data_IF_098144216533
#
_entry.id   IF_098144216533
#
_cell.length_a   1.000
_cell.length_b   1.000
_cell.length_c   1.000
_cell.angle_alpha   90.00
_cell.angle_beta   90.00
_cell.angle_gamma   90.00
#
_symmetry.space_group_name_H-M   'P 1'
#
loop_
_entity.id
_entity.type
_entity.pdbx_description
1 polymer ?
#
# COMPACT_ATOMS: atom_id res chain seq x y z
N UNK A 1 -29.28 -35.39 -21.86
CA UNK A 1 -29.96 -36.28 -21.29
C UNK A 1 -28.81 -37.67 -20.56
N UNK A 2 -28.01 -37.16 -19.70
CA UNK A 2 -27.69 -37.95 -19.28
C UNK A 2 -27.77 -38.51 -17.27
N UNK A 3 -28.37 -39.40 -17.56
CA UNK A 3 -28.97 -39.59 -15.49
C UNK A 3 -28.04 -40.03 -14.67
N UNK A 4 -28.12 -39.60 -13.68
CA UNK A 4 -27.58 -39.97 -12.84
C UNK A 4 -26.78 -40.88 -11.98
N UNK A 5 -25.63 -40.68 -10.97
CA UNK A 5 -25.34 -41.42 -9.94
C UNK A 5 -25.25 -40.46 -8.99
N UNK A 6 -25.86 -40.70 -7.81
CA UNK A 6 -25.88 -40.73 -6.71
C UNK A 6 -25.07 -41.06 -5.65
N UNK A 7 -23.92 -41.11 -4.97
CA UNK A 7 -23.19 -41.61 -4.02
C UNK A 7 -22.88 -40.76 -2.97
N UNK A 8 -23.53 -40.67 -2.16
CA UNK A 8 -22.79 -40.16 -0.67
C UNK A 8 -22.10 -41.02 0.38
N UNK A 9 -21.35 -39.98 0.71
CA UNK A 9 -20.39 -40.19 2.30
C UNK A 9 -20.20 -39.34 2.97
N UNK A 10 -20.52 -39.34 4.15
CA UNK A 10 -20.78 -38.00 4.95
C UNK A 10 -19.31 -38.55 5.91
N UNK A 11 -18.34 -37.70 6.18
CA UNK A 11 -17.45 -38.01 7.19
C UNK A 11 -17.44 -36.42 7.90
N UNK A 12 -17.76 -37.24 9.40
CA UNK A 12 -17.82 -36.45 10.51
C UNK A 12 -16.71 -35.71 10.94
N UNK A 13 -16.13 -34.43 11.37
CA UNK A 13 -15.03 -34.29 12.79
C UNK A 13 -13.50 -34.37 12.66
N UNK A 14 -13.43 -33.16 13.18
CA UNK A 14 -13.21 -32.67 14.51
C UNK A 14 -12.43 -31.31 14.69
N UNK A 15 -12.92 -30.71 15.61
CA UNK A 15 -12.26 -29.46 15.75
C UNK A 15 -11.20 -29.57 17.01
N UNK A 16 -10.16 -28.92 16.71
CA UNK A 16 -8.44 -28.37 17.55
C UNK A 16 -8.42 -27.47 17.68
N UNK A 17 -8.89 -26.64 19.36
CA UNK A 17 -8.89 -25.45 19.44
C UNK A 17 -7.34 -25.31 19.85
N UNK A 18 -7.33 -23.92 19.75
CA UNK A 18 -6.31 -22.90 20.36
C UNK A 18 -4.86 -23.97 20.69
N UNK A 19 -3.55 -23.24 21.33
CA UNK A 19 -2.61 -22.85 21.66
C UNK A 19 -1.74 -21.93 21.56
N UNK A 20 -1.91 -21.07 21.82
CA UNK A 20 -0.57 -19.70 21.84
C UNK A 20 0.36 -20.36 22.79
N UNK A 21 1.48 -20.03 22.26
CA UNK A 21 3.13 -20.57 23.03
C UNK A 21 3.52 -18.91 22.68
N UNK A 22 3.49 -17.87 23.85
CA UNK A 22 4.41 -17.02 23.99
C UNK A 22 4.89 -17.44 24.67
N UNK A 23 6.59 -18.06 24.95
CA UNK A 23 7.69 -18.21 26.25
C UNK A 23 9.19 -18.09 25.47
N UNK A 24 10.38 -17.19 26.13
CA UNK A 24 11.74 -17.29 25.87
C UNK A 24 12.17 -15.85 25.27
N UNK A 25 12.74 -15.04 25.98
CA UNK A 25 13.62 -14.80 27.23
C UNK A 25 14.52 -15.23 27.47
N UNK A 26 15.41 -15.75 27.64
CA UNK A 26 16.54 -15.67 28.57
C UNK A 26 17.80 -16.53 27.92
N UNK A 27 18.86 -16.56 28.12
CA UNK A 27 19.98 -17.47 28.14
C UNK A 27 21.09 -17.62 27.17
N UNK A 28 22.22 -17.00 26.64
CA UNK A 28 23.27 -17.03 27.64
C UNK A 28 24.26 -18.14 26.80
N UNK A 29 25.27 -18.04 26.42
CA UNK A 29 26.27 -18.88 25.34
C UNK A 29 27.83 -18.06 24.79
N UNK A 30 28.40 -18.08 25.79
CA UNK A 30 29.77 -17.45 25.70
C UNK A 30 30.83 -17.83 24.86
N UNK A 31 31.69 -17.15 24.58
CA UNK A 31 33.52 -17.41 23.96
C UNK A 31 33.65 -16.63 23.16
N UNK A 32 34.49 -15.66 23.25
CA UNK A 32 35.52 -15.16 23.93
C UNK A 32 36.65 -15.58 22.64
N UNK A 33 37.65 -14.11 22.21
CA UNK A 33 38.75 -14.17 21.87
C UNK A 33 39.43 -12.46 21.79
N UNK A 34 40.10 -11.02 22.31
CA UNK A 34 40.84 -10.67 22.29
C UNK A 34 40.88 -9.81 20.68
N UNK A 35 40.83 -8.69 20.95
CA UNK A 35 41.36 -7.57 20.23
C UNK A 35 41.63 -6.49 20.91
N UNK A 36 42.59 -5.97 21.58
CA UNK A 36 42.85 -4.54 21.77
C UNK A 36 43.62 -3.55 20.58
N UNK A 37 43.46 -2.77 20.72
CA UNK A 37 44.03 -1.47 20.62
C UNK A 37 43.40 -0.24 19.90
N UNK A 38 43.81 0.85 20.63
CA UNK A 38 44.45 1.91 20.11
C UNK A 38 43.87 3.26 19.55
N UNK A 39 43.52 4.50 19.96
CA UNK A 39 43.42 6.03 19.46
C UNK A 39 43.79 5.93 18.14
N UNK A 40 43.34 6.90 17.26
CA UNK A 40 44.00 8.01 17.26
C UNK A 40 42.76 9.11 16.64
N UNK A 41 43.40 10.18 16.81
CA UNK A 41 42.53 11.89 16.78
C UNK A 41 42.68 12.25 15.21
N UNK A 42 42.30 12.87 14.13
CA UNK A 42 42.25 13.73 13.33
C UNK A 42 41.04 14.20 12.85
N UNK A 43 40.98 15.64 13.34
CA UNK A 43 40.15 16.93 12.61
C UNK A 43 41.52 17.95 11.98
N UNK A 44 41.02 18.03 11.20
CA UNK A 44 41.09 19.56 10.92
C UNK A 44 40.02 20.24 9.72
N UNK A 45 39.21 21.42 9.83
CA UNK A 45 38.43 22.41 9.59
C UNK A 45 38.97 22.30 7.67
N UNK A 46 38.01 22.77 7.00
CA UNK A 46 38.17 23.91 5.76
C UNK A 46 36.57 24.01 5.60
N UNK A 47 36.51 25.95 6.06
CA UNK A 47 35.33 26.86 5.62
C UNK A 47 35.67 27.20 4.57
N UNK A 48 34.29 27.54 3.51
CA UNK A 48 34.48 28.59 2.64
C UNK A 48 32.63 29.12 2.60
N UNK A 49 32.76 30.33 3.03
CA UNK A 49 31.56 31.40 3.03
C UNK A 49 30.77 31.50 1.21
N UNK A 50 29.05 31.78 1.84
CA UNK A 50 28.44 32.01 0.58
C UNK A 50 27.88 32.70 1.02
N UNK A 51 27.39 34.06 1.45
CA UNK A 51 26.29 34.66 1.82
C UNK A 51 25.71 35.36 0.57
N UNK A 52 24.34 35.49 0.77
CA UNK A 52 23.43 35.93 -0.84
C UNK A 52 22.00 36.42 0.19
N UNK A 53 21.48 37.39 1.17
CA UNK A 53 20.19 37.27 1.59
C UNK A 53 19.08 37.82 0.12
N UNK A 54 18.45 37.26 0.16
CA UNK A 54 16.62 37.69 0.15
C UNK A 54 15.94 37.42 -0.07
N UNK A 55 14.53 37.24 0.46
CA UNK A 55 12.80 37.64 0.54
C UNK A 55 12.56 36.43 -1.05
N UNK A 56 11.28 35.94 -0.58
CA UNK A 56 10.10 35.54 -1.18
C UNK A 56 9.31 34.19 -0.55
N UNK A 57 8.75 34.26 0.54
CA UNK A 57 7.33 34.18 0.24
C UNK A 57 7.33 32.67 1.05
N UNK A 58 6.98 32.72 2.68
CA UNK A 58 5.71 31.90 3.34
C UNK A 58 5.00 31.08 2.03
N UNK A 59 5.17 29.74 2.39
CA UNK A 59 4.33 28.71 1.86
C UNK A 59 4.34 27.66 3.09
N UNK A 60 4.31 27.45 4.07
CA UNK A 60 4.25 26.52 4.92
C UNK A 60 3.56 25.10 4.07
N UNK A 61 3.90 24.34 3.84
CA UNK A 61 3.62 23.12 3.89
C UNK A 61 4.90 22.45 4.48
N UNK A 62 3.99 21.52 5.78
CA UNK A 62 4.58 20.84 6.78
C UNK A 62 5.35 19.73 6.02
N UNK A 63 5.94 19.83 5.16
CA UNK A 63 7.61 18.47 5.64
C UNK A 63 7.90 17.55 6.09
N UNK A 64 6.42 17.00 7.02
CA UNK A 64 7.37 16.00 8.58
C UNK A 64 7.82 14.79 8.03
N UNK A 65 9.58 15.47 7.32
CA UNK A 65 10.81 14.15 7.25
C UNK A 65 10.55 13.52 8.37
N UNK A 66 9.84 12.66 8.66
CA UNK A 66 10.19 11.26 9.52
C UNK A 66 11.20 10.26 8.86
N UNK A 67 12.54 10.12 9.44
CA UNK A 67 13.13 9.31 9.11
C UNK A 67 12.36 8.07 9.79
N UNK A 68 11.78 7.27 8.50
CA UNK A 68 11.41 5.64 8.45
C UNK A 68 11.09 5.23 8.02
N UNK A 69 11.65 4.48 7.03
CA UNK A 69 10.97 4.07 5.45
C UNK A 69 9.82 3.12 5.93
N UNK A 70 8.72 3.44 5.38
CA UNK A 70 7.46 3.12 5.04
C UNK A 70 7.12 2.75 3.41
N UNK A 71 6.93 1.35 3.54
CA UNK A 71 7.01 0.88 1.79
C UNK A 71 5.75 1.83 1.39
N UNK A 72 4.90 2.11 2.31
CA UNK A 72 3.54 3.09 1.96
C UNK A 72 3.89 5.03 1.51
N UNK A 73 4.58 4.80 2.21
CA UNK A 73 5.15 6.49 2.25
C UNK A 73 5.23 7.20 0.49
N UNK A 74 5.48 6.45 -0.08
CA UNK A 74 5.44 7.27 -1.84
C UNK A 74 3.91 7.03 -2.31
N UNK A 75 3.02 6.45 -1.73
CA UNK A 75 1.80 5.62 -3.02
C UNK A 75 0.54 6.82 -2.28
N UNK A 76 0.92 7.51 -0.95
CA UNK A 76 0.26 8.32 0.00
C UNK A 76 -0.70 9.36 -0.88
N UNK A 77 -2.17 8.87 -0.88
CA UNK A 77 -3.11 9.54 -1.34
C UNK A 77 -4.35 9.18 -2.12
N UNK A 78 -5.29 9.90 -2.45
CA UNK A 78 -6.62 9.54 -3.37
C UNK A 78 -5.97 9.18 -5.05
N UNK A 79 -6.60 8.61 -5.86
CA UNK A 79 -6.12 8.21 -7.23
C UNK A 79 -7.35 7.56 -7.33
N UNK A 80 -7.47 8.20 -8.82
CA UNK A 80 -8.83 7.78 -9.70
C UNK A 80 -8.46 7.55 -11.19
N UNK A 81 -9.37 7.00 -12.11
CA UNK A 81 -9.02 6.85 -13.34
C UNK A 81 -9.84 6.09 -14.44
N UNK A 82 -9.29 5.81 -15.47
CA UNK A 82 -10.04 4.58 -16.08
C UNK A 82 -9.31 3.60 -16.71
N UNK A 83 -9.45 2.53 -16.54
CA UNK A 83 -9.60 1.06 -17.03
C UNK A 83 -10.37 0.51 -18.03
N UNK A 84 -10.14 0.30 -19.34
CA UNK A 84 -11.29 -0.22 -20.13
C UNK A 84 -12.57 0.41 -20.04
N UNK A 85 -12.25 2.21 -19.72
CA UNK A 85 -13.51 2.67 -19.86
C UNK A 85 -14.37 2.81 -18.59
N UNK A 86 -13.92 1.70 -17.55
CA UNK A 86 -14.36 1.89 -16.06
C UNK A 86 -13.82 2.36 -15.40
N UNK A 87 -14.42 2.99 -14.23
CA UNK A 87 -13.83 4.03 -13.04
C UNK A 87 -13.03 3.19 -12.15
N UNK A 88 -11.76 3.66 -11.86
CA UNK A 88 -10.81 2.94 -10.93
C UNK A 88 -10.90 3.63 -9.95
N UNK A 89 -11.17 3.54 -8.31
CA UNK A 89 -10.65 5.07 -7.65
C UNK A 89 -9.85 3.44 -6.46
N UNK A 90 -8.50 4.23 -5.97
CA UNK A 90 -7.74 3.98 -5.14
C UNK A 90 -7.60 4.77 -4.41
N UNK A 91 -7.82 4.77 -2.95
CA UNK A 91 -7.04 5.23 -1.66
C UNK A 91 -5.85 4.65 -1.20
N UNK A 92 -4.96 5.58 -1.14
CA UNK A 92 -3.92 4.91 0.05
C UNK A 92 -3.32 5.83 1.56
N UNK A 93 -3.71 5.50 2.57
CA UNK A 93 -3.61 6.45 3.66
C UNK A 93 -2.82 5.38 4.86
N UNK A 94 -1.93 5.87 5.11
CA UNK A 94 -0.72 5.25 6.22
C UNK A 94 -0.61 3.56 5.95
N UNK A 95 -0.28 3.77 4.55
CA UNK A 95 -0.08 2.34 3.67
C UNK A 95 -1.05 1.41 3.77
N UNK A 96 -2.55 1.81 4.84
CA UNK A 96 -3.69 0.86 4.23
C UNK A 96 -4.33 1.60 3.11
N UNK A 97 -4.71 0.78 2.18
CA UNK A 97 -5.29 0.25 0.61
C UNK A 97 -6.60 0.22 0.72
N UNK A 98 -7.32 0.89 0.10
CA UNK A 98 -9.37 0.97 -0.31
C UNK A 98 -9.03 0.70 -1.83
N UNK A 99 -9.64 0.03 -2.54
CA UNK A 99 -10.02 0.51 -4.08
C UNK A 99 -11.51 -0.49 -4.40
N UNK A 100 -11.78 0.46 -5.08
CA UNK A 100 -13.41 0.50 -6.15
C UNK A 100 -13.07 -0.42 -8.10
N UNK A 101 -13.17 -1.03 -8.05
CA UNK A 101 -13.10 -0.97 -9.66
C UNK A 101 -13.74 -2.50 -9.98
N UNK A 102 -14.18 -1.76 -11.55
CA UNK A 102 -15.80 -3.07 -11.83
C UNK A 102 -16.60 -3.30 -10.82
N UNK A 103 -17.36 -2.94 -10.37
CA UNK A 103 -17.75 -3.02 -8.99
C UNK A 103 -17.47 -3.96 -7.73
N UNK A 104 -16.38 -4.02 -7.87
CA UNK A 104 -15.61 -4.96 -6.82
C UNK A 104 -15.14 -3.90 -5.86
N UNK A 105 -15.25 -4.25 -4.68
CA UNK A 105 -14.36 -3.60 -3.50
C UNK A 105 -13.30 -4.31 -2.66
N UNK A 106 -12.56 -3.57 -2.91
CA UNK A 106 -11.05 -4.90 -2.28
C UNK A 106 -10.40 -3.43 -1.05
N UNK A 107 -9.43 -4.27 -0.06
CA UNK A 107 -8.95 -3.30 1.19
C UNK A 107 -8.02 -4.07 1.31
N UNK A 108 -6.93 -3.30 1.94
CA UNK A 108 -5.86 -4.67 2.51
C UNK A 108 -4.47 -3.33 2.56
N UNK A 109 -3.43 -3.51 2.21
CA UNK A 109 -2.21 -2.58 2.73
C UNK A 109 -1.04 -2.74 1.26
N UNK A 110 -0.14 -1.70 1.35
CA UNK A 110 1.07 -1.85 0.74
C UNK A 110 1.56 -2.81 1.66
N UNK A 111 2.73 -3.54 1.29
CA UNK A 111 3.59 -4.60 1.70
C UNK A 111 5.42 -4.03 0.87
N UNK A 112 6.01 -4.60 1.61
CA UNK A 112 7.22 -4.32 1.15
C UNK A 112 7.86 -5.99 1.00
N UNK A 113 7.86 -6.24 -0.44
CA UNK A 113 8.44 -7.67 -0.68
C UNK A 113 10.17 -7.57 -1.40
N UNK A 114 11.00 -6.69 -1.44
CA UNK A 114 12.02 -5.72 -1.96
C UNK A 114 11.64 -4.98 -3.14
N UNK A 115 10.39 -3.99 -3.33
CA UNK A 115 9.39 -3.69 -3.60
C UNK A 115 8.19 -3.31 -3.00
N UNK A 116 7.72 -1.79 -3.27
CA UNK A 116 5.76 -2.03 -2.48
C UNK A 116 5.36 -2.48 -3.48
N UNK A 117 4.64 -2.73 -2.83
CA UNK A 117 3.15 -4.11 -3.13
C UNK A 117 2.00 -3.74 -2.82
N UNK A 118 0.49 -3.36 -3.49
CA UNK A 118 -0.61 -3.40 -2.86
C UNK A 118 -0.88 -5.10 -3.12
N UNK A 119 -1.33 -5.56 -1.52
CA UNK A 119 -1.83 -6.84 -1.04
C UNK A 119 -3.36 -6.77 -0.57
N UNK A 120 -4.11 -6.83 -1.67
CA UNK A 120 -5.56 -6.54 -1.29
C UNK A 120 -6.56 -7.83 -1.19
N UNK A 121 -7.57 -7.86 -0.55
CA UNK A 121 -9.08 -8.82 -0.48
C UNK A 121 -10.20 -8.16 -0.66
N UNK A 122 -10.86 -8.44 -1.66
CA UNK A 122 -12.01 -8.00 -2.32
C UNK A 122 -13.15 -9.14 -1.15
N UNK A 123 -14.07 -8.15 -1.15
CA UNK A 123 -15.38 -8.25 -0.15
C UNK A 123 -16.00 -9.58 -1.17
N UNK A 124 -16.21 -9.33 -2.00
CA UNK A 124 -16.75 -10.56 -2.97
C UNK A 124 -16.11 -11.58 -3.58
N UNK A 125 -14.90 -11.58 -3.23
CA UNK A 125 -13.78 -12.75 -3.58
C UNK A 125 -13.21 -12.96 -4.60
N UNK A 126 -13.41 -11.87 -5.57
CA UNK A 126 -12.48 -11.29 -6.91
C UNK A 126 -11.07 -11.20 -6.77
N UNK A 127 -10.52 -11.88 -7.13
CA UNK A 127 -9.17 -11.94 -7.57
C UNK A 127 -8.32 -11.15 -8.69
N UNK A 128 -9.10 -10.27 -9.58
CA UNK A 128 -8.07 -9.87 -10.62
C UNK A 128 -7.24 -8.86 -9.70
N UNK A 129 -7.74 -8.04 -8.92
CA UNK A 129 -6.98 -6.79 -8.21
C UNK A 129 -6.50 -6.76 -6.73
N UNK A 130 -6.12 -8.07 -6.71
CA UNK A 130 -5.66 -8.77 -5.01
C UNK A 130 -3.61 -8.42 -4.62
N UNK A 131 -3.25 -8.36 -5.99
CA UNK A 131 -2.08 -8.61 -5.65
C UNK A 131 -1.39 -7.01 -7.14
N UNK A 132 -1.22 -6.06 -6.59
CA UNK A 132 -0.91 -5.25 -7.53
C UNK A 132 0.68 -4.61 -7.68
N UNK A 133 1.64 -4.46 -8.21
CA UNK A 133 3.25 -4.04 -8.73
C UNK A 133 2.77 -2.67 -8.79
N UNK A 134 3.55 -1.65 -8.46
CA UNK A 134 3.53 -0.23 -8.16
C UNK A 134 4.94 0.11 -9.40
N UNK A 135 4.51 0.53 -11.14
CA UNK A 135 5.23 0.17 -12.01
C UNK A 135 5.95 1.47 -12.11
N UNK A 136 5.24 2.37 -11.84
CA UNK A 136 5.50 3.95 -11.61
C UNK A 136 4.82 4.82 -10.50
N UNK A 137 5.36 5.68 -10.50
CA UNK A 137 4.77 6.56 -9.35
C UNK A 137 5.51 8.21 -9.73
N UNK A 138 4.92 9.32 -9.88
CA UNK A 138 5.96 10.43 -10.36
C UNK A 138 5.41 11.56 -9.17
N UNK A 139 3.93 11.03 -7.88
CA UNK A 139 3.77 11.90 -7.60
C UNK A 139 2.17 12.46 -7.78
N UNK A 140 2.06 12.20 -9.53
CA UNK A 140 0.34 13.06 -9.98
C UNK A 140 0.06 11.70 -10.53
N UNK A 141 0.96 11.05 -11.21
CA UNK A 141 0.63 9.40 -11.72
C UNK A 141 1.14 8.15 -10.95
N UNK A 142 0.21 7.42 -10.71
CA UNK A 142 0.54 6.04 -10.52
C UNK A 142 0.04 5.15 -11.45
N UNK A 143 1.15 4.20 -11.73
CA UNK A 143 0.90 2.91 -12.72
C UNK A 143 0.85 1.86 -11.96
N UNK A 144 -0.26 0.85 -12.09
CA UNK A 144 -0.14 -0.24 -10.97
C UNK A 144 -0.67 -1.79 -11.79
N UNK A 145 0.24 -2.51 -11.78
CA UNK A 145 0.14 -3.57 -12.90
C UNK A 145 -0.16 -4.64 -11.99
N UNK A 146 -1.73 -5.41 -12.08
CA UNK A 146 -2.04 -6.94 -11.50
C UNK A 146 -1.63 -7.70 -11.88
N UNK A 147 -1.69 -8.51 -10.84
CA UNK A 147 -1.15 -10.44 -11.44
C UNK A 147 -1.66 -10.94 -12.56
N UNK A 148 -2.80 -10.44 -13.02
CA UNK A 148 -4.08 -11.06 -13.81
C UNK A 148 -3.57 -10.54 -15.05
N UNK A 149 -3.00 -9.33 -15.26
CA UNK A 149 -2.52 -8.74 -16.62
C UNK A 149 -3.33 -7.25 -16.76
N UNK A 150 -4.33 -7.45 -15.99
CA UNK A 150 -4.97 -5.62 -16.08
C UNK A 150 -3.91 -4.84 -15.39
N UNK A 151 -3.92 -3.45 -15.60
CA UNK A 151 -2.87 -2.47 -15.97
C UNK A 151 -3.81 -1.23 -15.53
N UNK A 152 -3.72 -0.44 -14.01
CA UNK A 152 -4.86 0.68 -14.18
C UNK A 152 -3.49 1.73 -13.84
N UNK A 153 -4.02 2.74 -14.97
CA UNK A 153 -3.69 4.30 -14.75
C UNK A 153 -4.13 4.96 -13.90
N UNK A 154 -3.58 5.59 -12.85
CA UNK A 154 -4.52 6.52 -12.24
C UNK A 154 -3.85 7.97 -11.63
N UNK A 155 -4.58 8.74 -11.77
CA UNK A 155 -4.06 10.46 -11.54
C UNK A 155 -4.70 10.65 -10.21
N UNK A 156 -2.91 11.55 -9.55
CA UNK A 156 -3.32 11.67 -7.82
C UNK A 156 -4.68 12.83 -7.76
N UNK A 157 -6.10 12.22 -7.20
CA UNK A 157 -7.18 13.29 -6.80
C UNK A 157 -6.82 14.02 -5.61
N UNK A 158 -7.17 15.15 -5.76
CA UNK A 158 -6.96 16.53 -4.65
C UNK A 158 -8.58 16.04 -3.62
N UNK A 159 -8.53 15.67 -2.61
CA UNK A 159 -9.65 15.54 -1.74
C UNK A 159 -10.68 16.55 -2.38
N UNK A 160 -11.59 15.74 -2.68
CA UNK A 160 -13.22 16.86 -3.03
C UNK A 160 -12.75 16.84 -5.06
N UNK A 161 -11.78 16.63 -5.65
CA UNK A 161 -11.91 16.98 -7.22
C UNK A 161 -12.03 15.80 -7.34
N UNK A 162 -13.26 15.52 -8.05
CA UNK A 162 -13.69 14.09 -8.84
C UNK A 162 -12.80 14.26 -10.60
N UNK A 163 -12.26 13.16 -11.14
CA UNK A 163 -12.02 13.60 -12.33
C UNK A 163 -12.69 13.83 -13.35
N UNK A 164 -12.01 15.43 -14.39
CA UNK A 164 -13.15 15.19 -15.24
C UNK A 164 -13.64 13.69 -16.51
N UNK A 165 -14.91 13.60 -16.67
CA UNK A 165 -15.35 12.77 -17.53
C UNK A 165 -16.02 11.57 -16.67
N UNK A 166 -16.58 11.49 -15.65
CA UNK A 166 -17.10 10.74 -14.79
C UNK A 166 -18.52 10.70 -15.12
N UNK A 167 -19.68 9.83 -15.46
CA UNK A 167 -21.00 10.12 -15.75
C UNK A 167 -21.88 9.95 -14.90
N UNK A 168 -22.52 11.62 -15.17
CA UNK A 168 -23.24 12.56 -14.09
C UNK A 168 -24.68 11.92 -13.62
N UNK A 169 -25.01 10.74 -14.74
CA UNK A 169 -26.25 9.90 -14.52
C UNK A 169 -25.87 9.53 -12.91
N UNK A 170 -25.97 9.78 -11.82
CA UNK A 170 -26.35 9.31 -10.91
C UNK A 170 -27.81 9.29 -10.57
N UNK A 171 -28.28 8.40 -10.08
CA UNK A 171 -29.47 8.45 -9.82
C UNK A 171 -29.95 9.26 -8.20
N UNK A 172 -30.27 10.20 -8.64
CA UNK A 172 -31.05 11.26 -7.58
C UNK A 172 -31.88 11.04 -6.56
N UNK A 173 -32.57 9.05 -6.83
CA UNK A 173 -33.82 9.10 -6.13
C UNK A 173 -33.38 8.40 -4.81
N UNK A 174 -32.97 8.77 -3.43
CA UNK A 174 -32.87 8.30 -1.94
C UNK A 174 -34.20 7.94 -2.12
N UNK A 175 -35.15 6.67 -1.83
CA UNK A 175 -36.44 6.82 -1.03
C UNK A 175 -35.77 7.36 0.03
N UNK A 176 -37.21 7.93 0.23
CA UNK A 176 -37.49 8.70 1.71
C UNK A 176 -38.18 7.24 2.71
N UNK A 177 -37.74 7.15 3.65
CA UNK A 177 -38.46 6.11 4.62
C UNK A 177 -39.82 6.10 4.86
#
# INVERSE_FOLDING_TARGET
MQKLVRTSAATAGLVAALAFALTGCGGDGADGDSGKDSSSSGTPSATASGSGSSSGSDSNSGSGSGSGGDAGGGVEGTWAGLTDGKAVALSVKAGKVALVADNHVCQGSVEDMGEPMLSLTCADGNTDRTMGSIESNDGKTLVISWGKGTKDTLTKTETGVFPEGLPTDLPTAVPTP
#
